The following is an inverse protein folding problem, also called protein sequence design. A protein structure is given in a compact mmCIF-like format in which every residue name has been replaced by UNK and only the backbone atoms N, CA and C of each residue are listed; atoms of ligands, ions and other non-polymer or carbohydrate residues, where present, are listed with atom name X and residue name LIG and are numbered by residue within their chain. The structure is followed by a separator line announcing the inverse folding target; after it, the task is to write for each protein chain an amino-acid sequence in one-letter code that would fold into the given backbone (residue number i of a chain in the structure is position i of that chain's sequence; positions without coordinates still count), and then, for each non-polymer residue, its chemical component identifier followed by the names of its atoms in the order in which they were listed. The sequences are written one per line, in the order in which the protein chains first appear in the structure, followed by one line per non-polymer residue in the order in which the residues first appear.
data_IF_897759647667
#
_entry.id   IF_897759647667
#
_cell.length_a   1.000
_cell.length_b   1.000
_cell.length_c   1.000
_cell.angle_alpha   90.00
_cell.angle_beta   90.00
_cell.angle_gamma   90.00
#
_symmetry.space_group_name_H-M   'P 1'
#
loop_
_entity.id
_entity.type
_entity.pdbx_description
1 polymer ?
#
# COMPACT_ATOMS: atom_id res chain seq x y z
N UNK A 1 -2.66 -6.25 -21.24
CA UNK A 1 -2.07 -5.07 -21.69
C UNK A 1 -1.40 -4.42 -20.26
N UNK A 2 -0.07 -4.03 -19.81
CA UNK A 2 0.29 -3.48 -18.76
C UNK A 2 -0.45 -2.07 -17.67
N UNK A 3 -0.72 -2.32 -16.95
CA UNK A 3 -1.43 -1.13 -16.19
C UNK A 3 -0.31 0.27 -15.80
N UNK A 4 -0.25 1.37 -16.90
CA UNK A 4 0.47 2.22 -16.73
C UNK A 4 0.29 2.76 -15.27
N UNK A 5 1.65 2.82 -14.55
CA UNK A 5 1.94 3.96 -13.22
C UNK A 5 2.37 4.78 -13.89
N UNK A 6 2.34 5.92 -12.83
CA UNK A 6 3.42 7.15 -12.75
C UNK A 6 4.04 7.26 -11.35
N UNK A 7 5.07 8.20 -10.93
CA UNK A 7 6.13 8.20 -9.80
C UNK A 7 4.84 7.87 -8.71
N UNK A 8 3.79 9.11 -9.10
CA UNK A 8 3.08 8.73 -7.33
C UNK A 8 2.88 6.92 -7.11
N UNK A 9 2.07 6.11 -7.95
CA UNK A 9 2.04 5.00 -7.86
C UNK A 9 3.05 4.53 -7.41
N UNK A 10 4.09 4.71 -8.41
CA UNK A 10 5.50 3.43 -7.65
C UNK A 10 6.14 4.04 -6.72
N UNK A 11 6.29 5.29 -5.67
CA UNK A 11 6.88 5.32 -4.78
C UNK A 11 5.23 5.28 -3.52
N UNK A 12 4.44 5.61 -3.46
CA UNK A 12 3.48 4.82 -2.52
C UNK A 12 3.14 3.18 -2.95
N UNK A 13 3.25 2.43 -3.36
CA UNK A 13 3.26 1.13 -3.83
C UNK A 13 4.93 1.00 -2.85
N UNK A 14 5.49 1.10 -3.36
CA UNK A 14 6.90 0.84 -2.77
C UNK A 14 6.94 1.24 -1.34
N UNK A 15 6.11 1.89 -0.53
CA UNK A 15 5.76 2.15 0.41
C UNK A 15 5.22 1.11 1.44
N UNK A 16 4.57 0.62 0.91
CA UNK A 16 3.08 -0.41 1.03
C UNK A 16 3.85 -1.97 1.01
N UNK A 17 4.97 -1.91 0.21
CA UNK A 17 5.37 -2.94 0.74
C UNK A 17 6.51 -3.17 1.48
N UNK A 18 6.95 -2.28 2.09
CA UNK A 18 8.02 -1.72 2.17
C UNK A 18 7.56 -1.88 3.89
N UNK A 19 6.87 -1.13 3.96
CA UNK A 19 5.72 -1.17 5.24
C UNK A 19 5.65 -2.82 5.91
N UNK A 20 5.80 -3.16 5.11
CA UNK A 20 5.40 -5.58 5.70
C UNK A 20 7.21 -5.81 5.11
N UNK A 21 8.10 -5.48 4.99
CA UNK A 21 9.12 -6.06 4.77
C UNK A 21 9.02 -6.94 4.06
N UNK A 22 8.14 -6.95 3.02
CA UNK A 22 8.09 -7.61 1.39
C UNK A 22 7.58 -8.89 2.25
N UNK A 23 6.52 -8.76 2.87
CA UNK A 23 5.97 -9.93 3.43
C UNK A 23 4.44 -9.81 3.07
N UNK A 24 3.92 -10.77 2.70
CA UNK A 24 2.48 -11.40 2.38
C UNK A 24 1.57 -11.01 3.50
N UNK A 25 0.80 -9.81 4.14
CA UNK A 25 0.23 -9.63 5.17
C UNK A 25 -0.74 -10.84 5.22
N UNK A 26 -1.44 -11.81 4.30
CA UNK A 26 -2.31 -12.30 4.48
C UNK A 26 -2.10 -14.19 4.71
N UNK A 27 -0.76 -14.26 4.33
CA UNK A 27 -0.31 -15.26 4.04
C UNK A 27 1.80 -15.36 4.16
N UNK A 28 1.34 -14.54 5.29
CA UNK A 28 3.09 -14.62 6.14
C UNK A 28 4.35 -14.61 4.50
N UNK A 29 3.73 -15.31 3.41
CA UNK A 29 5.10 -15.63 2.06
C UNK A 29 5.98 -14.08 2.43
N UNK A 30 7.38 -14.44 2.02
CA UNK A 30 8.93 -12.91 2.69
C UNK A 30 9.09 -13.51 1.03
N UNK A 31 9.51 -12.59 0.82
CA UNK A 31 9.94 -12.42 -0.74
C UNK A 31 11.32 -11.42 -0.13
N UNK A 32 12.88 -12.86 0.27
CA UNK A 32 14.00 -12.61 0.48
C UNK A 32 14.60 -11.30 -0.57
N UNK A 33 14.29 -11.66 -1.90
CA UNK A 33 15.24 -10.55 -2.89
C UNK A 33 14.48 -9.98 -3.07
N UNK A 34 13.20 -9.40 -2.71
CA UNK A 34 12.83 -8.02 -2.26
C UNK A 34 12.86 -7.11 -1.09
N UNK A 35 13.39 -8.01 0.24
CA UNK A 35 13.88 -7.24 1.50
C UNK A 35 15.32 -6.67 0.92
N UNK A 36 15.93 -7.30 0.78
CA UNK A 36 17.66 -7.06 -0.01
C UNK A 36 17.82 -5.88 -0.97
N UNK A 37 17.11 -6.07 -2.00
CA UNK A 37 16.80 -5.26 -3.21
C UNK A 37 15.86 -4.15 -2.85
N UNK A 38 14.85 -4.13 -2.59
CA UNK A 38 13.70 -3.07 -2.93
C UNK A 38 13.12 -3.80 -3.66
N UNK A 39 13.01 -4.83 -4.86
CA UNK A 39 11.97 -4.76 -5.50
C UNK A 39 11.80 -6.57 -5.51
N UNK A 40 10.75 -6.35 -5.79
CA UNK A 40 9.81 -7.49 -6.02
C UNK A 40 9.07 -7.78 -6.96
N UNK A 41 9.07 -9.23 -7.73
CA UNK A 41 8.12 -10.06 -8.73
C UNK A 41 7.12 -10.48 -8.10
N UNK A 42 6.76 -10.83 -6.97
CA UNK A 42 5.93 -11.78 -6.71
C UNK A 42 4.71 -10.48 -4.92
N UNK A 43 5.42 -9.64 -4.56
CA UNK A 43 4.79 -8.71 -3.35
C UNK A 43 3.72 -7.39 -4.63
N UNK A 44 3.01 -7.56 -4.64
CA UNK A 44 2.12 -6.22 -5.14
C UNK A 44 1.43 -5.61 -3.65
N UNK A 45 1.17 -4.04 -4.32
CA UNK A 45 0.08 -3.30 -3.41
C UNK A 45 -1.45 -3.68 -3.79
N UNK A 46 -2.06 -4.15 -2.82
CA UNK A 46 -3.20 -4.50 -2.83
C UNK A 46 -3.76 -3.46 -2.61
N UNK A 47 -4.97 -2.72 -3.14
CA UNK A 47 -5.80 -2.10 -2.70
C UNK A 47 -7.39 -2.21 -2.54
N UNK A 48 -7.86 -1.83 -1.22
CA UNK A 48 -9.29 -2.09 -0.92
C UNK A 48 -10.00 -1.45 -1.91
N UNK A 49 -10.12 -0.11 -1.76
CA UNK A 49 -10.95 0.56 -3.05
C UNK A 49 -9.58 0.76 -4.25
N UNK A 50 -10.23 0.23 -5.13
CA UNK A 50 -9.33 0.04 -5.93
C UNK A 50 -9.01 1.59 -6.83
N UNK A 51 -8.31 1.67 -7.56
CA UNK A 51 -6.91 2.85 -8.17
C UNK A 51 -7.71 3.97 -8.73
N UNK A 52 -9.57 3.46 -8.92
CA UNK A 52 -10.49 4.46 -9.44
C UNK A 52 -10.67 5.58 -8.13
N UNK A 53 -10.48 5.36 -6.89
CA UNK A 53 -11.25 5.71 -5.81
C UNK A 53 -9.64 7.09 -5.53
N UNK A 54 -9.96 8.11 -6.40
CA UNK A 54 -8.77 9.09 -6.47
C UNK A 54 -7.94 9.88 -4.75
N UNK A 55 -9.26 10.09 -4.10
CA UNK A 55 -8.85 10.37 -2.62
C UNK A 55 -8.26 9.44 -1.75
N UNK A 56 -8.62 8.18 -2.38
CA UNK A 56 -7.96 7.17 -1.49
C UNK A 56 -6.90 6.78 -2.43
N UNK A 57 -7.02 6.58 -3.46
CA UNK A 57 -5.59 6.02 -4.03
C UNK A 57 -4.10 5.47 -3.51
N UNK A 58 -3.79 6.54 -2.92
CA UNK A 58 -2.35 6.87 -2.33
C UNK A 58 -2.25 7.19 -0.77
N UNK A 59 -3.84 6.43 -0.24
CA UNK A 59 -3.90 6.71 1.47
C UNK A 59 -3.18 5.50 2.18
N UNK A 60 -2.36 5.59 3.42
CA UNK A 60 -1.81 4.62 3.47
C UNK A 60 -2.63 3.02 4.10
N UNK A 61 -3.64 3.79 4.63
CA UNK A 61 -4.86 2.50 5.34
C UNK A 61 -5.94 1.73 3.85
N UNK A 62 -5.72 2.06 2.75
CA UNK A 62 -6.67 2.01 1.20
C UNK A 62 -5.49 0.37 0.77
N UNK A 63 -4.43 0.33 1.11
CA UNK A 63 -3.73 -0.35 0.63
C UNK A 63 -2.77 -1.48 1.96
N UNK A 64 -2.56 -2.79 1.25
CA UNK A 64 -1.97 -4.22 2.17
C UNK A 64 -0.68 -4.77 0.93
N UNK A 65 0.16 -4.76 1.59
CA UNK A 65 1.24 -6.02 0.96
C UNK A 65 0.64 -7.40 0.68
N UNK A 66 0.38 -7.88 -0.24
CA UNK A 66 -0.18 -9.24 -0.79
C UNK A 66 0.98 -9.82 -1.88
N UNK A 67 0.90 -11.10 -1.65
CA UNK A 67 1.53 -12.06 -2.90
C UNK A 67 0.51 -11.87 -4.17
N UNK A 68 1.10 -12.19 -5.04
CA UNK A 68 0.45 -12.28 -6.17
C UNK A 68 -0.78 -12.94 -6.15
N UNK A 69 -0.61 -14.22 -5.75
CA UNK A 69 -1.59 -15.04 -4.96
C UNK A 69 -2.70 -14.75 -4.00
N UNK A 70 -1.69 -14.13 -3.20
CA UNK A 70 -3.13 -13.90 -2.66
C UNK A 70 -3.91 -12.38 -2.98
N UNK A 71 -3.39 -11.56 -3.91
CA UNK A 71 -3.97 -10.63 -4.07
C UNK A 71 -4.88 -10.88 -5.29
N UNK A 72 -4.56 -12.12 -6.27
CA UNK A 72 -5.65 -12.79 -7.13
C UNK A 72 -7.12 -13.30 -6.83
N UNK A 73 -6.54 -14.36 -5.21
CA UNK A 73 -7.65 -14.76 -4.12
C UNK A 73 -8.69 -13.54 -4.03
N UNK A 74 -8.14 -12.84 -4.02
CA UNK A 74 -9.20 -11.74 -3.05
C UNK A 74 -9.75 -10.94 -4.29
N UNK A 75 -9.02 -10.23 -5.40
CA UNK A 75 -9.86 -10.04 -6.36
C UNK A 75 -11.07 -11.04 -6.78
N UNK A 76 -10.89 -12.04 -6.86
CA UNK A 76 -11.61 -13.12 -7.50
C UNK A 76 -12.95 -12.89 -6.22
N UNK A 77 -12.78 -12.93 -4.90
CA UNK A 77 -13.28 -13.20 -3.59
C UNK A 77 -13.37 -11.78 -3.23
N UNK A 78 -14.22 -10.99 -3.12
CA UNK A 78 -14.22 -9.54 -2.94
C UNK A 78 -15.03 -9.37 -0.97
N UNK A 79 -15.90 -10.29 -1.28
CA UNK A 79 -16.57 -10.40 -0.22
C UNK A 79 -15.58 -11.15 1.12
N UNK A 80 -14.90 -11.70 0.86
CA UNK A 80 -14.21 -13.02 1.99
C UNK A 80 -12.67 -11.52 2.02
N UNK A 81 -12.31 -10.77 0.93
CA UNK A 81 -11.40 -9.62 0.77
C UNK A 81 -12.12 -8.60 2.02
N UNK A 82 -13.11 -8.17 1.66
CA UNK A 82 -13.61 -7.17 2.86
C UNK A 82 -13.57 -7.71 4.14
N UNK A 83 -14.38 -9.08 4.51
CA UNK A 83 -14.13 -9.45 5.73
C UNK A 83 -12.71 -10.07 6.79
N UNK A 84 -11.53 -10.34 5.23
CA UNK A 84 -10.15 -10.13 6.05
C UNK A 84 -9.79 -9.01 6.49
N UNK A 85 -10.22 -7.70 5.61
CA UNK A 85 -9.41 -6.71 5.82
C UNK A 85 -10.76 -5.83 7.30
N UNK A 86 -11.59 -6.19 7.18
CA UNK A 86 -12.04 -5.59 8.92
C UNK A 86 -11.70 -6.46 9.36
N UNK A 87 -10.67 -7.67 9.93
CA UNK A 87 -10.36 -8.35 10.77
C UNK A 87 -8.99 -7.75 11.06
N UNK A 88 -7.80 -7.42 10.08
CA UNK A 88 -7.03 -7.48 9.43
C UNK A 88 -6.26 -5.65 10.14
N UNK A 89 -7.35 -4.84 9.29
CA UNK A 89 -7.40 -2.92 10.36
C UNK A 89 -7.92 -2.89 11.41
N UNK A 90 -9.26 -3.46 11.15
CA UNK A 90 -10.27 -3.56 12.69
C UNK A 90 -11.69 -2.62 12.36
N UNK A 91 -12.64 -2.61 12.30
CA UNK A 91 -13.72 -2.17 12.22
C UNK A 91 -13.76 -0.65 12.28
N UNK A 92 -13.06 0.17 13.36
CA UNK A 92 -12.56 1.62 13.48
C UNK A 92 -11.89 2.19 12.10
N UNK A 93 -10.74 1.38 11.62
CA UNK A 93 -10.07 1.81 10.62
C UNK A 93 -10.81 1.70 9.63
N UNK A 94 -11.28 0.69 9.09
CA UNK A 94 -12.63 0.50 7.84
C UNK A 94 -13.10 1.83 7.72
N UNK A 95 -13.99 1.99 8.67
CA UNK A 95 -15.14 3.16 9.01
C UNK A 95 -14.86 4.32 8.66
N UNK A 96 -13.46 4.86 9.35
CA UNK A 96 -12.64 6.03 9.05
C UNK A 96 -12.04 5.96 7.34
N UNK A 97 -11.92 4.84 6.86
CA UNK A 97 -11.38 4.55 5.33
C UNK A 97 -12.46 4.88 4.18
N UNK A 98 -13.85 4.52 4.61
CA UNK A 98 -14.97 4.30 4.04
C UNK A 98 -15.46 5.93 4.01
N UNK A 99 -15.47 6.71 5.36
CA UNK A 99 -15.87 8.39 5.08
C UNK A 99 -14.78 8.88 4.08
N UNK A 100 -13.51 8.66 4.32
CA UNK A 100 -12.45 9.46 3.46
C UNK A 100 -12.82 8.94 1.78
N UNK A 101 -13.03 8.06 1.33
CA UNK A 101 -14.01 7.06 0.21
C UNK A 101 -14.81 7.40 -0.63
N UNK A 102 -15.97 8.15 0.73
CA UNK A 102 -16.99 9.75 0.57
C UNK A 102 -16.98 10.76 0.51
N UNK A 103 -15.71 11.41 1.22
CA UNK A 103 -15.32 12.56 0.77
C UNK A 103 -14.57 12.93 -0.70
N UNK A 104 -15.96 13.17 -1.48
CA UNK A 104 -15.95 13.97 -2.94
C UNK A 104 -14.61 15.13 -2.80
N UNK A 105 -14.36 15.92 -2.07
CA UNK A 105 -13.83 17.14 -1.92
C UNK A 105 -12.53 16.74 -2.08
N UNK A 106 -11.65 15.50 -1.15
CA UNK A 106 -10.12 15.34 -1.72
C UNK A 106 -10.08 15.31 -3.17
N UNK A 107 -9.32 15.92 -3.74
CA UNK A 107 -8.60 16.26 -5.58
C UNK A 107 -7.34 16.56 -5.67
N UNK A 108 -6.51 16.02 -5.94
CA UNK A 108 -5.38 16.19 -6.33
C UNK A 108 -4.94 16.71 -7.62
N UNK A 109 -4.41 17.48 -7.19
CA UNK A 109 -3.79 17.93 -8.69
C UNK A 109 -2.41 17.76 -9.31
N UNK A 110 -2.24 18.42 -10.95
CA UNK A 110 -0.89 17.32 -11.48
C UNK A 110 0.55 18.21 -10.30
N UNK A 111 0.35 18.98 -9.92
CA UNK A 111 1.64 19.78 -8.83
C UNK A 111 2.03 18.47 -7.71
N UNK A 112 -0.04 18.75 -6.82
CA UNK A 112 0.12 18.10 -5.63
C UNK A 112 1.12 16.76 -5.75
N UNK A 113 0.48 15.71 -6.96
CA UNK A 113 1.20 14.64 -7.39
C UNK A 113 2.57 14.53 -7.56
N UNK A 114 3.43 15.56 -7.51
CA UNK A 114 4.67 15.39 -8.21
C UNK A 114 5.17 15.35 -6.62
N UNK A 115 4.28 16.41 -5.38
CA UNK A 115 5.00 16.22 -3.56
C UNK A 115 3.89 15.19 -3.33
N UNK A 116 3.14 14.61 -3.56
CA UNK A 116 3.14 12.99 -3.03
C UNK A 116 3.77 11.96 -3.69
N UNK A 117 4.81 12.24 -4.61
CA UNK A 117 5.80 11.44 -5.44
C UNK A 117 6.93 11.70 -4.17
N UNK A 118 7.00 12.73 -4.07
CA UNK A 118 8.56 13.23 -3.79
C UNK A 118 8.33 12.74 -1.69
N UNK A 119 7.09 13.23 -1.34
CA UNK A 119 6.87 12.52 -0.26
C UNK A 119 7.40 10.92 0.40
N UNK A 120 6.11 10.35 -0.47
CA UNK A 120 6.28 8.67 -0.56
C UNK A 120 7.59 8.12 -0.74
N UNK A 121 8.34 8.67 -2.06
CA UNK A 121 9.84 9.03 -2.16
C UNK A 121 10.80 9.03 -0.93
N UNK A 122 10.84 9.76 0.04
CA UNK A 122 10.83 10.02 1.08
C UNK A 122 10.79 9.31 2.49
N UNK A 123 9.06 8.71 2.38
CA UNK A 123 8.79 7.87 3.22
C UNK A 123 9.68 6.76 3.19
N UNK A 124 9.62 6.47 1.97
CA UNK A 124 10.58 4.39 1.49
C UNK A 124 12.40 4.81 2.00
N UNK A 125 12.37 6.15 1.28
CA UNK A 125 13.73 6.17 2.13
C UNK A 125 14.47 6.23 3.54
N UNK A 126 13.01 6.48 4.35
CA UNK A 126 13.27 6.25 5.56
C UNK A 126 12.79 4.94 6.69
N UNK A 127 12.34 4.45 5.77
CA UNK A 127 12.10 2.61 6.07
C UNK A 127 12.70 1.85 5.20
N UNK A 128 13.63 2.50 4.77
CA UNK A 128 15.00 1.46 4.16
C UNK A 128 16.30 1.56 5.02
N UNK A 129 16.64 2.95 5.81
CA UNK A 129 17.39 3.12 6.68
C UNK A 129 16.90 2.49 7.90
N UNK A 130 15.77 2.44 8.32
CA UNK A 130 15.23 1.43 9.13
C UNK A 130 15.72 -0.30 9.16
N UNK A 131 15.49 -0.25 7.59
CA UNK A 131 15.71 -2.16 7.26
C UNK A 131 17.08 -1.98 7.82
N UNK A 132 18.08 -1.44 7.19
CA UNK A 132 19.40 -1.17 7.40
C UNK A 132 20.32 -1.03 8.77
N UNK A 133 19.20 -0.86 9.34
CA UNK A 133 19.35 -0.78 11.22
C UNK A 133 19.50 -1.96 11.92
N UNK A 134 18.80 -3.05 10.87
CA UNK A 134 17.56 -4.34 11.42
C UNK A 134 16.57 -4.33 11.69
N UNK A 135 15.93 -3.63 11.48
CA UNK A 135 14.02 -3.65 11.58
C UNK A 135 13.48 -4.30 10.51
N UNK A 136 13.11 -5.51 11.19
CA UNK A 136 12.25 -6.78 10.60
C UNK A 136 10.43 -6.54 11.14
N UNK A 137 9.99 -5.55 11.45
CA UNK A 137 9.00 -5.45 12.26
C UNK A 137 7.90 -4.72 10.95
N UNK A 138 6.58 -4.74 11.28
CA UNK A 138 5.66 -3.93 10.46
C UNK A 138 6.67 -2.26 10.74
N UNK A 139 6.81 -1.47 9.73
CA UNK A 139 6.80 -0.09 9.65
C UNK A 139 5.52 0.64 9.35
N UNK A 140 5.56 1.39 10.29
CA UNK A 140 4.20 2.72 9.65
C UNK A 140 5.04 3.95 8.53
N UNK A 141 4.39 4.44 7.96
CA UNK A 141 4.59 5.69 7.39
C UNK A 141 3.81 6.46 6.81
N UNK A 142 3.86 7.66 7.41
CA UNK A 142 2.85 8.88 6.89
C UNK A 142 2.58 9.48 5.85
N UNK A 143 1.32 9.09 5.71
CA UNK A 143 0.22 10.11 4.93
C UNK A 143 0.67 11.45 3.99
N UNK A 144 0.09 11.72 3.11
CA UNK A 144 0.62 12.96 3.06
C UNK A 144 -0.76 13.91 3.29
N UNK A 145 -1.30 13.36 3.84
CA UNK A 145 -2.55 14.11 3.89
C UNK A 145 -3.88 12.88 4.34
#
# INVERSE_FOLDING_TARGET
MGIKRDATDKWFSDCVRERANWTCEHSGLVDNEAQATGKSRTMECAHIYGRRSRNVRWYPMNAVCLSSTSHRYFTERPMEFASWINQHLGDGAVEILKERVNDLSIKYSKTEKKAIAKHYKGQFEKMRKQRENGKIERLEFIGYD
#
